data_IF_312489445558
#
_entry.id   IF_312489445558
#
_cell.length_a   1.000
_cell.length_b   1.000
_cell.length_c   1.000
_cell.angle_alpha   90.00
_cell.angle_beta   90.00
_cell.angle_gamma   90.00
#
_symmetry.space_group_name_H-M   'P 1'
#
loop_
_entity.id
_entity.type
_entity.pdbx_description
1 polymer ?
#
# COMPACT_ATOMS: atom_id res chain seq x y z
N UNK A 1 -62.74 41.10 -7.87
CA UNK A 1 -63.09 41.30 -6.00
C UNK A 1 -63.45 40.48 -4.92
N UNK A 2 -62.20 40.17 -4.59
CA UNK A 2 -62.51 39.67 -3.24
C UNK A 2 -61.83 40.23 -1.97
N UNK A 3 -62.25 40.48 -1.25
CA UNK A 3 -62.26 41.76 0.09
C UNK A 3 -61.29 40.42 0.88
N UNK A 4 -60.26 40.90 1.36
CA UNK A 4 -59.52 40.29 2.31
C UNK A 4 -59.92 40.87 3.63
N UNK A 5 -60.40 40.08 4.72
CA UNK A 5 -60.40 40.84 6.11
C UNK A 5 -59.43 40.23 7.39
N UNK A 6 -59.35 41.31 7.69
CA UNK A 6 -57.97 41.53 8.66
C UNK A 6 -58.53 41.58 9.97
N UNK A 7 -57.87 40.33 10.71
CA UNK A 7 -58.81 40.10 12.17
C UNK A 7 -57.34 40.25 12.83
N UNK A 8 -57.41 41.55 13.78
CA UNK A 8 -56.68 42.12 14.52
C UNK A 8 -56.56 40.98 15.84
N UNK A 9 -55.99 40.47 16.17
CA UNK A 9 -55.97 39.25 17.43
C UNK A 9 -54.70 39.94 18.22
N UNK A 10 -55.35 40.96 19.71
CA UNK A 10 -53.91 41.09 20.17
C UNK A 10 -53.99 40.14 21.15
N UNK A 11 -52.64 39.94 21.59
CA UNK A 11 -52.18 38.53 22.24
C UNK A 11 -51.50 39.11 23.49
N UNK A 12 -51.96 39.27 24.49
CA UNK A 12 -51.48 39.54 26.38
C UNK A 12 -50.55 38.76 26.30
N UNK A 13 -49.38 38.78 26.10
CA UNK A 13 -48.51 37.96 26.46
C UNK A 13 -47.95 38.10 28.38
N UNK A 14 -48.26 36.85 28.45
CA UNK A 14 -47.64 36.23 30.22
C UNK A 14 -46.47 36.14 30.41
N UNK A 15 -45.63 36.80 30.81
CA UNK A 15 -44.26 36.67 31.22
C UNK A 15 -44.11 35.36 32.31
N UNK A 16 -43.52 34.39 32.00
CA UNK A 16 -43.30 33.69 33.14
C UNK A 16 -41.95 33.92 33.25
N UNK A 17 -41.49 34.41 34.28
CA UNK A 17 -40.21 34.46 34.90
C UNK A 17 -39.72 32.68 35.10
N UNK A 18 -38.62 32.33 34.55
CA UNK A 18 -38.46 30.89 34.95
C UNK A 18 -37.26 31.17 35.45
N UNK A 19 -36.52 30.56 36.71
CA UNK A 19 -35.37 30.72 37.72
C UNK A 19 -34.57 30.58 37.25
N UNK A 20 -33.39 31.09 36.96
CA UNK A 20 -32.01 30.77 35.90
C UNK A 20 -30.80 29.76 37.34
N UNK A 21 -31.61 28.92 37.03
CA UNK A 21 -30.57 27.98 37.85
C UNK A 21 -29.17 28.01 37.39
N UNK A 22 -28.48 28.42 38.86
CA UNK A 22 -26.90 28.06 38.00
C UNK A 22 -26.24 27.12 37.97
N UNK A 23 -25.65 26.84 36.88
CA UNK A 23 -25.37 25.15 36.55
C UNK A 23 -23.79 25.27 37.06
N UNK A 24 -23.49 24.89 37.93
CA UNK A 24 -22.86 24.06 39.04
C UNK A 24 -21.88 23.97 37.85
N UNK A 25 -20.76 24.21 37.23
CA UNK A 25 -19.42 23.81 36.36
C UNK A 25 -18.97 22.54 37.32
N UNK A 26 -19.61 21.59 36.88
CA UNK A 26 -18.43 20.23 37.61
C UNK A 26 -17.48 19.87 36.46
N UNK A 27 -16.78 20.58 37.35
CA UNK A 27 -15.23 20.26 36.80
C UNK A 27 -14.64 19.09 36.87
N UNK A 28 -15.13 17.99 35.49
CA UNK A 28 -14.64 17.10 35.18
C UNK A 28 -13.21 16.79 35.42
N UNK A 29 -12.82 16.23 36.85
CA UNK A 29 -11.19 16.56 37.43
C UNK A 29 -10.75 15.44 36.18
N UNK A 30 -10.57 15.92 35.30
CA UNK A 30 -9.46 15.23 34.32
C UNK A 30 -8.60 13.93 35.47
N UNK A 31 -8.64 13.30 35.03
CA UNK A 31 -8.03 12.12 36.19
C UNK A 31 -6.71 12.28 35.15
N UNK A 32 -4.86 12.16 35.99
CA UNK A 32 -4.31 12.06 34.89
C UNK A 32 -4.42 10.82 33.69
N UNK A 33 -3.63 11.04 33.12
CA UNK A 33 -3.71 10.35 32.20
C UNK A 33 -2.68 9.53 32.65
N UNK A 34 -2.84 7.82 32.76
CA UNK A 34 -1.19 7.28 33.50
C UNK A 34 -0.66 7.28 31.66
N UNK A 35 0.48 7.97 32.55
CA UNK A 35 1.86 8.01 31.45
C UNK A 35 1.92 6.29 31.48
N UNK A 36 1.36 5.69 30.50
CA UNK A 36 1.94 4.36 29.69
C UNK A 36 2.29 4.95 28.75
N UNK A 37 3.91 5.70 28.32
CA UNK A 37 4.02 6.00 27.08
C UNK A 37 5.92 5.60 27.55
N UNK A 38 5.97 5.02 28.84
CA UNK A 38 7.79 5.30 28.92
C UNK A 38 8.34 3.73 27.66
N UNK A 39 7.71 3.36 27.23
CA UNK A 39 8.60 2.27 26.33
C UNK A 39 7.76 1.81 25.03
N UNK A 40 7.31 3.27 24.66
CA UNK A 40 6.65 3.09 23.33
C UNK A 40 8.11 3.73 22.61
N UNK A 41 8.92 3.14 22.09
CA UNK A 41 9.61 3.41 21.06
C UNK A 41 8.66 4.64 19.73
N UNK A 42 9.22 5.60 19.66
CA UNK A 42 8.65 6.31 18.45
C UNK A 42 9.32 6.23 17.47
N UNK A 43 9.99 5.90 17.49
CA UNK A 43 11.01 5.25 16.00
C UNK A 43 11.11 4.09 16.00
N UNK A 44 11.56 3.80 14.49
CA UNK A 44 11.77 2.07 14.18
C UNK A 44 13.29 2.59 13.54
N UNK A 45 14.04 1.25 13.76
CA UNK A 45 14.95 1.15 12.06
C UNK A 45 14.35 0.32 11.07
N UNK A 46 14.53 0.90 10.08
CA UNK A 46 13.89 0.24 8.91
C UNK A 46 15.30 -0.14 7.84
N UNK A 47 15.31 -1.50 7.39
CA UNK A 47 15.67 -1.77 5.99
C UNK A 47 15.10 -1.34 4.93
N UNK A 48 16.19 -1.01 4.49
CA UNK A 48 15.61 -0.33 2.32
C UNK A 48 16.76 -1.37 1.50
N UNK A 49 15.87 -1.48 0.26
CA UNK A 49 16.88 -1.87 -0.84
C UNK A 49 17.68 -0.23 -0.97
N UNK A 50 19.31 -0.88 -1.19
CA UNK A 50 20.13 0.48 -1.51
C UNK A 50 20.18 0.36 -3.33
N UNK A 51 20.66 1.25 -4.09
CA UNK A 51 20.77 1.18 -5.74
C UNK A 51 21.39 0.40 -6.05
N UNK A 52 22.82 0.11 -5.17
CA UNK A 52 23.51 -1.53 -5.09
C UNK A 52 22.68 -2.83 -5.76
N UNK A 53 22.16 -2.77 -4.63
CA UNK A 53 20.96 -3.98 -4.33
C UNK A 53 20.10 -4.17 -5.27
N UNK A 54 19.64 -3.16 -5.50
CA UNK A 54 18.62 -2.69 -6.86
C UNK A 54 19.29 -3.50 -8.32
N UNK A 55 20.43 -2.81 -8.77
CA UNK A 55 21.29 -3.00 -9.45
C UNK A 55 21.68 -4.73 -9.75
N UNK A 56 22.23 -5.12 -8.46
CA UNK A 56 22.16 -6.51 -8.64
C UNK A 56 21.07 -7.57 -8.64
N UNK A 57 19.41 -6.86 -8.39
CA UNK A 57 18.22 -7.45 -8.52
C UNK A 57 17.95 -7.79 -9.87
N UNK A 58 18.66 -6.14 -10.50
CA UNK A 58 18.51 -6.21 -12.38
C UNK A 58 19.23 -6.85 -12.84
N UNK A 59 20.34 -7.01 -12.68
CA UNK A 59 21.28 -7.94 -13.19
C UNK A 59 21.27 -9.25 -13.05
N UNK A 60 20.90 -10.04 -12.15
CA UNK A 60 20.73 -11.64 -11.17
C UNK A 60 19.50 -11.51 -12.50
N UNK A 61 18.20 -11.37 -12.85
CA UNK A 61 17.23 -11.67 -12.77
C UNK A 61 17.60 -11.48 -14.64
N UNK A 62 18.05 -10.20 -15.22
CA UNK A 62 18.52 -10.44 -16.78
C UNK A 62 19.35 -11.91 -16.92
N UNK A 63 20.07 -12.08 -15.96
CA UNK A 63 21.08 -13.59 -15.97
C UNK A 63 20.32 -14.53 -16.41
N UNK A 64 18.94 -14.60 -15.39
CA UNK A 64 18.20 -15.76 -15.41
C UNK A 64 17.40 -16.34 -16.63
N UNK A 65 16.96 -14.55 -17.20
CA UNK A 65 16.26 -14.24 -18.46
C UNK A 65 16.99 -15.31 -19.44
N UNK A 66 18.38 -14.32 -19.69
CA UNK A 66 19.37 -14.79 -20.86
C UNK A 66 19.39 -16.51 -20.82
N UNK A 67 19.36 -17.26 -19.95
CA UNK A 67 19.64 -19.03 -19.62
C UNK A 67 18.44 -19.30 -19.93
N UNK A 68 17.21 -18.77 -19.80
CA UNK A 68 16.01 -19.11 -19.73
C UNK A 68 15.15 -19.05 -21.67
N UNK A 69 16.14 -18.30 -21.93
CA UNK A 69 16.03 -17.09 -23.21
C UNK A 69 14.46 -16.81 -23.22
N UNK A 70 14.61 -15.58 -22.50
CA UNK A 70 13.17 -15.12 -22.67
C UNK A 70 13.71 -13.62 -22.44
N UNK A 71 12.98 -12.83 -22.70
CA UNK A 71 13.17 -11.22 -22.99
C UNK A 71 12.00 -10.66 -21.94
N UNK A 72 12.67 -10.04 -20.83
CA UNK A 72 11.94 -9.05 -19.72
C UNK A 72 12.07 -7.74 -19.75
N UNK A 73 11.61 -7.38 -18.71
CA UNK A 73 11.99 -5.77 -18.63
C UNK A 73 11.47 -5.57 -16.68
N UNK A 74 12.17 -5.18 -16.04
CA UNK A 74 12.14 -4.95 -14.72
C UNK A 74 11.23 -3.73 -13.86
N UNK A 75 11.17 -3.72 -12.94
CA UNK A 75 11.28 -3.09 -11.90
C UNK A 75 11.46 -3.07 -10.43
N UNK A 76 12.36 -2.07 -9.77
CA UNK A 76 12.59 -2.32 -8.16
C UNK A 76 12.32 -1.09 -7.35
N UNK A 77 11.60 -0.95 -6.71
CA UNK A 77 10.94 -0.32 -5.65
C UNK A 77 11.29 -0.58 -4.17
N UNK A 78 11.63 0.89 -3.80
CA UNK A 78 12.02 1.09 -2.19
C UNK A 78 10.87 0.05 -1.50
N UNK A 79 10.35 0.49 -0.37
CA UNK A 79 9.71 0.31 0.84
C UNK A 79 8.93 1.37 0.84
N UNK A 80 9.31 2.52 0.33
CA UNK A 80 7.96 3.68 0.21
C UNK A 80 7.50 3.86 -0.94
N UNK A 81 7.80 2.54 -1.62
CA UNK A 81 7.25 2.73 -3.29
C UNK A 81 8.16 3.60 -4.72
N UNK A 82 9.03 4.16 -4.23
CA UNK A 82 10.07 4.93 -5.76
C UNK A 82 11.09 3.85 -6.17
N UNK A 83 10.68 4.22 -7.33
CA UNK A 83 11.34 3.15 -8.14
C UNK A 83 13.12 3.45 -8.28
N UNK A 84 13.95 2.67 -7.62
CA UNK A 84 15.31 2.73 -7.58
C UNK A 84 15.92 2.10 -8.68
N UNK A 85 15.31 0.92 -9.45
CA UNK A 85 16.15 0.65 -10.82
C UNK A 85 14.80 0.03 -11.40
N UNK A 86 15.28 0.63 -12.82
CA UNK A 86 14.74 -0.21 -13.81
C UNK A 86 15.17 -1.01 -15.27
N UNK A 87 14.92 -1.78 -16.09
CA UNK A 87 16.01 -2.06 -16.95
C UNK A 87 15.12 -2.98 -17.71
N UNK A 88 14.95 -2.76 -19.31
CA UNK A 88 14.36 -3.50 -20.02
C UNK A 88 15.64 -4.12 -21.19
N UNK A 89 15.08 -5.29 -21.31
CA UNK A 89 16.05 -6.17 -22.38
C UNK A 89 15.86 -5.97 -23.60
N UNK A 90 16.44 -5.90 -24.51
CA UNK A 90 16.86 -5.82 -25.49
C UNK A 90 15.46 -6.74 -26.24
N UNK A 91 14.67 -5.96 -27.38
CA UNK A 91 13.22 -6.37 -28.03
C UNK A 91 12.46 -6.72 -26.68
N UNK A 92 12.49 -6.22 -25.67
CA UNK A 92 11.03 -6.05 -25.02
C UNK A 92 10.36 -4.97 -25.33
N UNK A 93 9.11 -5.49 -25.25
CA UNK A 93 7.79 -4.11 -25.84
C UNK A 93 7.90 -3.03 -24.55
N UNK A 94 7.32 -2.10 -25.78
CA UNK A 94 6.91 -0.59 -25.61
C UNK A 94 6.66 -0.11 -23.89
N UNK A 95 5.91 -1.06 -23.45
CA UNK A 95 4.75 -0.96 -21.68
C UNK A 95 5.18 -2.37 -20.90
N UNK A 96 6.52 -2.73 -21.48
CA UNK A 96 6.88 -4.05 -20.24
C UNK A 96 7.59 -3.33 -19.27
N UNK A 97 8.30 -1.78 -19.35
CA UNK A 97 8.42 -1.05 -17.79
C UNK A 97 7.45 -0.86 -17.16
N UNK A 98 6.51 -0.01 -17.63
CA UNK A 98 5.31 0.59 -16.74
C UNK A 98 4.35 -0.93 -16.74
N UNK A 99 4.34 -2.19 -17.25
CA UNK A 99 3.96 -3.20 -16.63
C UNK A 99 4.59 -3.04 -15.44
N UNK A 100 5.46 -3.54 -15.68
CA UNK A 100 7.06 -4.46 -14.67
C UNK A 100 6.49 -3.22 -13.13
N UNK A 101 6.10 -2.10 -13.46
CA UNK A 101 6.43 -1.26 -12.74
C UNK A 101 4.69 -0.92 -11.66
N UNK A 102 3.85 -1.10 -12.08
CA UNK A 102 2.33 -1.80 -12.17
C UNK A 102 2.36 -2.80 -11.15
N UNK A 103 3.13 -4.45 -11.58
CA UNK A 103 3.04 -5.45 -10.81
C UNK A 103 4.02 -5.26 -9.55
N UNK A 104 5.06 -4.28 -9.66
CA UNK A 104 6.15 -4.07 -8.22
C UNK A 104 5.18 -3.33 -7.58
N UNK A 105 4.54 -2.38 -7.60
CA UNK A 105 3.37 -1.67 -6.66
C UNK A 105 2.21 -1.97 -6.19
N UNK A 106 1.98 -3.69 -6.55
CA UNK A 106 0.88 -3.81 -6.18
C UNK A 106 1.55 -5.38 -5.23
N UNK A 107 3.04 -6.20 -5.46
CA UNK A 107 3.75 -7.18 -4.90
C UNK A 107 3.61 -6.20 -3.13
N UNK A 108 4.71 -4.41 -3.62
CA UNK A 108 4.65 -4.06 -2.41
C UNK A 108 3.42 -3.68 -1.78
N UNK A 109 2.34 -3.54 -2.08
CA UNK A 109 1.15 -2.80 -1.13
C UNK A 109 0.49 -4.18 -0.62
N UNK A 110 0.57 -4.79 -1.27
CA UNK A 110 -0.22 -6.44 -0.60
C UNK A 110 0.54 -7.30 0.07
N UNK A 111 1.45 -7.16 -0.22
CA UNK A 111 2.94 -7.59 0.77
C UNK A 111 2.72 -9.51 0.44
N UNK A 112 2.36 -9.57 -0.99
CA UNK A 112 2.31 -11.01 -1.39
C UNK A 112 3.00 -11.10 -3.05
N UNK A 113 3.10 -12.01 -3.23
CA UNK A 113 3.47 -12.14 -4.79
C UNK A 113 1.61 -11.96 -5.53
N UNK A 114 2.28 -11.38 -6.54
CA UNK A 114 1.03 -10.73 -7.34
C UNK A 114 0.38 -11.90 -7.97
N UNK A 115 0.81 -13.06 -8.47
CA UNK A 115 -0.29 -14.34 -8.55
C UNK A 115 -1.33 -14.83 -7.28
N UNK A 116 -0.64 -14.55 -6.20
CA UNK A 116 -1.62 -14.87 -5.17
C UNK A 116 -3.03 -13.71 -4.89
N UNK A 117 -2.50 -12.62 -4.86
CA UNK A 117 -3.63 -11.32 -5.53
C UNK A 117 -4.24 -11.96 -6.37
N UNK A 118 -4.04 -11.82 -7.50
CA UNK A 118 -4.87 -12.28 -8.72
C UNK A 118 -5.45 -13.32 -8.40
N UNK A 119 -4.90 -14.34 -7.97
CA UNK A 119 -5.99 -15.67 -7.50
C UNK A 119 -6.97 -15.16 -6.47
N UNK A 120 -7.31 -13.95 -5.58
CA UNK A 120 -8.02 -13.55 -5.07
C UNK A 120 -9.11 -12.74 -5.60
N UNK A 121 -8.41 -11.95 -6.37
CA UNK A 121 -9.48 -11.34 -7.23
C UNK A 121 -10.63 -12.30 -7.93
N UNK A 122 -9.77 -12.92 -8.88
CA UNK A 122 -10.57 -13.76 -9.97
C UNK A 122 -11.51 -14.85 -8.88
N UNK A 123 -10.83 -15.19 -7.98
CA UNK A 123 -11.83 -16.14 -7.38
C UNK A 123 -13.23 -15.46 -6.28
N UNK A 124 -12.86 -13.92 -6.48
CA UNK A 124 -14.15 -13.10 -5.59
C UNK A 124 -13.92 -13.18 -4.34
N UNK A 125 -12.55 -13.11 -3.45
CA UNK A 125 -12.48 -14.08 -2.09
C UNK A 125 -12.33 -12.34 -1.55
N UNK A 126 -11.42 -11.37 -2.32
CA UNK A 126 -10.82 -10.11 -2.29
C UNK A 126 -10.97 -9.19 -3.27
N UNK A 127 -11.87 -8.31 -3.93
CA UNK A 127 -11.89 -7.37 -4.55
C UNK A 127 -11.18 -6.35 -4.32
N UNK A 128 -10.84 -6.26 -3.54
CA UNK A 128 -10.41 -4.43 -3.15
C UNK A 128 -9.38 -4.17 -4.08
N UNK A 129 -8.27 -4.74 -4.83
CA UNK A 129 -7.14 -4.65 -5.37
C UNK A 129 -8.12 -3.75 -7.10
N UNK A 130 -8.92 -4.28 -7.53
CA UNK A 130 -9.58 -3.65 -8.57
C UNK A 130 -10.04 -2.67 -8.08
N UNK A 131 -10.69 -1.77 -6.81
CA UNK A 131 -11.60 -0.73 -6.55
C UNK A 131 -9.68 0.18 -5.94
N UNK A 132 -8.78 -0.02 -5.80
CA UNK A 132 -7.59 0.60 -5.12
C UNK A 132 -7.02 0.72 -6.92
N UNK A 133 -7.52 0.23 -7.79
CA UNK A 133 -6.96 0.40 -8.97
C UNK A 133 -5.19 -0.38 -9.41
N UNK A 134 -5.29 -1.21 -8.84
CA UNK A 134 -3.95 -2.18 -8.52
C UNK A 134 -3.55 -3.12 -10.06
N UNK A 135 -2.95 -3.38 -10.43
CA UNK A 135 -2.48 -4.35 -11.52
C UNK A 135 -1.99 -5.77 -10.99
N UNK A 136 -3.03 -6.64 -10.25
CA UNK A 136 -2.46 -7.71 -9.96
C UNK A 136 -2.37 -9.11 -10.85
N UNK A 137 -1.55 -8.74 -11.91
CA UNK A 137 -0.57 -9.67 -12.84
C UNK A 137 0.66 -10.18 -12.66
N UNK A 138 0.19 -11.56 -12.39
CA UNK A 138 1.43 -12.77 -11.92
C UNK A 138 2.52 -11.77 -12.42
N UNK A 139 3.75 -11.72 -11.77
CA UNK A 139 5.10 -11.46 -12.40
C UNK A 139 5.73 -10.29 -11.19
N UNK A 140 5.44 -10.39 -9.65
CA UNK A 140 5.99 -9.42 -8.83
C UNK A 140 6.03 -10.28 -7.50
N UNK A 141 7.33 -9.98 -6.85
CA UNK A 141 7.20 -10.48 -5.83
C UNK A 141 7.67 -9.31 -4.59
N UNK A 142 7.32 -9.41 -3.44
CA UNK A 142 7.54 -8.58 -2.47
C UNK A 142 9.37 -8.99 -2.35
N UNK A 143 10.23 -7.97 -2.12
CA UNK A 143 11.62 -8.27 -1.04
C UNK A 143 11.68 -8.13 0.36
N UNK A 144 12.00 -9.41 0.93
CA UNK A 144 11.21 -9.33 2.47
C UNK A 144 13.42 -9.94 3.00
N UNK A 145 13.65 -9.53 3.73
CA UNK A 145 14.62 -9.60 4.67
C UNK A 145 14.89 -8.99 6.38
N UNK A 146 14.66 -10.55 6.69
CA UNK A 146 14.81 -10.76 8.45
C UNK A 146 13.21 -9.86 8.47
N UNK A 147 12.05 -10.74 7.83
CA UNK A 147 11.02 -10.51 8.19
C UNK A 147 10.52 -9.31 8.08
N UNK A 148 10.80 -8.39 7.30
CA UNK A 148 10.69 -6.79 6.55
C UNK A 148 10.53 -6.88 5.22
N UNK A 149 9.84 -6.34 5.09
CA UNK A 149 9.17 -5.72 3.28
C UNK A 149 10.06 -4.69 3.29
N UNK A 150 11.35 -4.70 2.46
CA UNK A 150 12.28 -3.52 2.05
C UNK A 150 11.96 -2.96 0.71
N UNK A 151 11.03 -3.38 -0.14
CA UNK A 151 10.80 -3.48 -1.30
C UNK A 151 10.24 -4.25 -2.05
N UNK A 152 9.78 -3.85 -3.14
CA UNK A 152 9.14 -4.76 -4.25
C UNK A 152 9.89 -4.96 -5.48
N UNK A 153 9.97 -6.22 -6.38
CA UNK A 153 10.24 -6.40 -7.52
C UNK A 153 9.36 -6.69 -8.31
N UNK A 154 9.32 -6.15 -9.61
CA UNK A 154 8.19 -6.27 -10.84
C UNK A 154 8.82 -6.58 -11.78
N UNK A 155 8.38 -7.60 -12.74
CA UNK A 155 9.08 -8.32 -14.53
C UNK A 155 7.70 -8.22 -15.08
N UNK A 156 8.35 -7.81 -16.02
CA UNK A 156 7.04 -8.41 -17.35
C UNK A 156 7.80 -8.93 -17.93
N UNK A 157 7.10 -10.23 -18.60
CA UNK A 157 7.50 -11.27 -19.30
C UNK A 157 7.07 -12.56 -19.29
N UNK A 158 6.94 -14.06 -19.57
CA UNK A 158 7.45 -15.12 -19.39
C UNK A 158 7.78 -15.04 -17.93
N UNK A 159 7.36 -16.11 -17.12
CA UNK A 159 7.81 -16.22 -15.62
C UNK A 159 8.10 -15.03 -14.55
N UNK A 160 8.03 -14.25 -15.25
CA UNK A 160 8.24 -12.87 -14.06
C UNK A 160 8.85 -13.06 -12.81
N UNK A 161 7.47 -13.76 -11.69
CA UNK A 161 7.89 -14.46 -10.46
C UNK A 161 8.55 -15.15 -10.28
N UNK A 162 9.24 -15.99 -11.11
CA UNK A 162 10.33 -17.25 -11.28
C UNK A 162 11.53 -16.21 -11.80
N UNK A 163 11.95 -14.97 -12.58
CA UNK A 163 12.57 -14.64 -12.64
C UNK A 163 13.34 -13.56 -11.50
N UNK A 164 12.04 -12.76 -10.59
CA UNK A 164 12.27 -12.48 -9.72
C UNK A 164 12.69 -12.97 -8.18
N UNK A 165 12.29 -14.33 -8.10
CA UNK A 165 12.14 -15.13 -7.27
C UNK A 165 13.87 -15.32 -7.05
N UNK A 166 14.46 -15.94 -8.39
CA UNK A 166 15.70 -15.85 -8.79
C UNK A 166 16.84 -14.78 -8.51
N UNK A 167 16.32 -13.87 -8.69
CA UNK A 167 17.34 -12.87 -8.66
C UNK A 167 17.20 -12.44 -7.19
N UNK A 168 16.49 -12.26 -6.41
CA UNK A 168 16.29 -12.22 -4.48
C UNK A 168 16.81 -13.25 -4.45
N UNK A 169 16.67 -14.24 -4.66
CA UNK A 169 17.70 -15.60 -4.09
C UNK A 169 18.90 -15.77 -4.48
N UNK A 170 19.72 -14.94 -5.39
CA UNK A 170 20.86 -14.58 -5.59
C UNK A 170 21.61 -13.59 -4.50
N UNK A 171 20.70 -12.39 -4.35
CA UNK A 171 21.31 -10.96 -3.97
C UNK A 171 20.99 -11.56 -2.29
N UNK A 172 20.03 -11.93 -2.09
CA UNK A 172 19.01 -12.08 -0.74
C UNK A 172 19.64 -13.59 0.14
N UNK A 173 20.69 -14.19 -0.22
CA UNK A 173 20.96 -15.80 -0.37
C UNK A 173 19.76 -16.40 0.48
N UNK A 174 18.59 -16.07 -0.47
CA UNK A 174 17.70 -17.21 -0.06
C UNK A 174 16.60 -17.39 0.96
N UNK A 175 16.67 -15.32 1.51
CA UNK A 175 15.10 -15.31 2.39
C UNK A 175 14.62 -14.64 1.42
N UNK A 176 13.78 -15.82 0.71
CA UNK A 176 12.55 -16.03 0.48
C UNK A 176 11.54 -15.10 0.60
N UNK A 177 10.57 -14.84 -0.15
CA UNK A 177 9.53 -13.77 0.82
C UNK A 177 8.09 -14.84 0.90
N UNK A 178 8.72 -15.15 2.61
CA UNK A 178 7.68 -15.88 2.90
C UNK A 178 6.51 -15.26 3.19
N UNK A 179 5.19 -15.60 3.24
CA UNK A 179 3.91 -14.44 3.31
C UNK A 179 3.99 -13.85 4.64
N UNK A 180 4.33 -12.45 4.56
CA UNK A 180 4.35 -11.84 5.49
C UNK A 180 2.89 -11.60 6.24
N UNK A 181 3.31 -12.42 7.78
CA UNK A 181 1.84 -12.62 8.22
C UNK A 181 1.29 -11.16 9.21
#
# INVERSE_FOLDING_TARGET
MKKILIISGAITGLMLSLPVQPHAQQQARSAPAKQATSDLKATRDIKVISSAGARALADACTAWAEQNKQVVAMAILDWGGNLIESHAMEGAPMNAIDTALLKAKSALRWRRPTSETNKMVRSGENLAPTFMRDFPQPGALPVVVDGQVIGAMGVSGADGEKCAQAAIDAVFKGQAPSSVR
#
